data_IF_055565571518
#
_entry.id   IF_055565571518
#
_cell.length_a   1.000
_cell.length_b   1.000
_cell.length_c   1.000
_cell.angle_alpha   90.00
_cell.angle_beta   90.00
_cell.angle_gamma   90.00
#
_symmetry.space_group_name_H-M   'P 1'
#
loop_
_entity.id
_entity.type
_entity.pdbx_description
1 polymer ?
#
# COMPACT_ATOMS: atom_id res chain seq x y z
N UNK A 1 5.98 -11.99 -13.41
CA UNK A 1 6.68 -11.74 -13.65
C UNK A 1 6.74 -10.02 -12.47
N UNK A 2 7.18 -9.65 -12.09
CA UNK A 2 7.35 -8.87 -11.19
C UNK A 2 7.33 -7.35 -11.71
N UNK A 3 6.32 -6.53 -11.02
CA UNK A 3 6.46 -5.01 -11.74
C UNK A 3 7.14 -4.21 -11.17
N UNK A 4 7.85 -3.02 -11.80
CA UNK A 4 8.90 -2.05 -11.36
C UNK A 4 8.05 -1.32 -10.43
N UNK A 5 8.80 -0.86 -9.27
CA UNK A 5 8.18 -0.16 -8.02
C UNK A 5 8.01 1.02 -8.67
N UNK A 6 8.24 1.54 -9.64
CA UNK A 6 7.78 3.20 -10.35
C UNK A 6 6.41 3.29 -11.01
N UNK A 7 6.03 1.58 -11.42
CA UNK A 7 4.67 1.45 -11.78
C UNK A 7 3.28 1.51 -10.37
N UNK A 8 4.04 1.22 -9.42
CA UNK A 8 2.87 1.38 -8.34
C UNK A 8 3.05 2.96 -7.87
N UNK A 9 3.93 3.53 -7.70
CA UNK A 9 4.22 4.83 -7.59
C UNK A 9 3.14 5.64 -8.25
N UNK A 10 3.18 5.55 -9.70
CA UNK A 10 2.45 6.16 -10.78
C UNK A 10 0.82 5.72 -10.80
N UNK A 11 0.83 4.58 -10.57
CA UNK A 11 -0.73 4.09 -10.22
C UNK A 11 -1.26 4.83 -8.98
N UNK A 12 -0.45 5.11 -7.79
CA UNK A 12 -0.60 5.75 -6.39
C UNK A 12 -0.79 6.87 -7.24
N UNK A 13 0.17 7.82 -7.74
CA UNK A 13 -0.51 9.29 -8.05
C UNK A 13 -1.64 9.56 -9.01
N UNK A 14 -1.85 8.39 -10.20
CA UNK A 14 -3.17 8.71 -11.51
C UNK A 14 -4.61 8.64 -10.37
N UNK A 15 -4.24 8.31 -8.92
CA UNK A 15 -5.64 7.99 -7.97
C UNK A 15 -5.90 9.35 -7.65
N UNK A 16 -5.08 10.49 -8.18
CA UNK A 16 -5.54 11.68 -7.61
C UNK A 16 -5.83 12.41 -6.09
N UNK A 17 -5.33 11.31 -5.50
CA UNK A 17 -5.59 11.87 -3.86
C UNK A 17 -5.55 12.83 -3.30
N UNK A 18 -4.29 13.99 -3.76
CA UNK A 18 -3.79 15.03 -3.53
C UNK A 18 -5.03 16.05 -3.74
N UNK A 19 -5.84 15.94 -4.97
CA UNK A 19 -7.00 16.79 -5.44
C UNK A 19 -8.21 16.67 -4.63
N UNK A 20 -8.68 15.52 -3.19
CA UNK A 20 -9.67 15.29 -2.77
C UNK A 20 -9.74 16.48 -1.56
N UNK A 21 -11.21 17.28 -1.76
CA UNK A 21 -10.82 18.40 -0.98
C UNK A 21 -11.63 17.96 0.33
N UNK A 22 -11.49 18.22 1.32
CA UNK A 22 -12.43 17.34 2.93
C UNK A 22 -13.09 18.76 3.62
N UNK A 23 -13.89 19.23 2.81
CA UNK A 23 -14.36 20.62 3.65
C UNK A 23 -16.17 20.82 3.10
N UNK A 24 -16.99 19.88 3.36
CA UNK A 24 -18.30 19.52 2.98
C UNK A 24 -19.15 20.49 3.37
N UNK A 25 -19.81 21.41 2.66
CA UNK A 25 -20.96 22.54 3.22
C UNK A 25 -22.34 21.76 3.46
N UNK A 26 -22.34 20.68 3.29
CA UNK A 26 -23.44 19.88 2.96
C UNK A 26 -23.81 18.09 3.56
N UNK A 27 -24.77 17.62 3.39
CA UNK A 27 -24.39 16.33 4.06
C UNK A 27 -24.69 15.81 2.28
N UNK A 28 -25.24 16.23 1.26
CA UNK A 28 -25.18 15.69 0.20
C UNK A 28 -23.62 15.79 -0.17
N UNK A 29 -23.07 16.87 0.05
CA UNK A 29 -21.10 16.84 -0.39
C UNK A 29 -20.27 16.01 0.70
N UNK A 30 -20.84 16.19 1.75
CA UNK A 30 -20.30 15.24 2.32
C UNK A 30 -20.05 13.45 2.08
N UNK A 31 -21.74 13.14 1.46
CA UNK A 31 -21.83 11.79 1.34
C UNK A 31 -20.95 11.86 -0.40
N UNK A 32 -21.05 12.65 -0.64
CA UNK A 32 -19.77 12.85 -2.23
C UNK A 32 -18.66 12.74 -1.99
N UNK A 33 -17.89 13.50 -1.31
CA UNK A 33 -16.70 13.00 -1.21
C UNK A 33 -16.69 12.11 -0.42
N UNK A 34 -17.50 11.66 0.80
CA UNK A 34 -17.08 10.02 0.90
C UNK A 34 -16.83 8.69 0.16
N UNK A 35 -17.66 8.88 -1.10
CA UNK A 35 -17.51 8.24 -2.01
C UNK A 35 -16.20 8.32 -2.85
N UNK A 36 -16.01 9.03 -2.83
CA UNK A 36 -14.55 9.72 -3.70
C UNK A 36 -13.37 8.98 -3.25
N UNK A 37 -13.31 9.03 -1.58
CA UNK A 37 -12.63 8.66 -0.39
C UNK A 37 -12.72 7.26 -0.45
N UNK A 38 -14.22 6.48 -0.36
CA UNK A 38 -14.11 5.08 -0.13
C UNK A 38 -13.73 4.44 -1.51
N UNK A 39 -13.52 5.13 -2.76
CA UNK A 39 -13.40 4.79 -4.08
C UNK A 39 -11.25 4.59 -4.01
N UNK A 40 -10.95 5.42 -3.58
CA UNK A 40 -9.46 6.10 -3.29
C UNK A 40 -9.12 4.74 -2.27
N UNK A 41 -9.52 4.50 -1.12
CA UNK A 41 -9.11 3.55 0.07
C UNK A 41 -9.10 2.24 -0.84
N UNK A 42 -10.48 1.90 -1.76
CA UNK A 42 -10.45 -0.08 -2.33
C UNK A 42 -9.23 0.51 -3.19
N UNK A 43 -9.09 1.27 -4.41
CA UNK A 43 -7.74 1.18 -5.01
C UNK A 43 -6.56 1.27 -4.11
N UNK A 44 -6.24 2.02 -3.38
CA UNK A 44 -4.80 1.75 -2.88
C UNK A 44 -4.81 0.12 -2.02
N UNK A 45 -5.79 0.26 -1.39
CA UNK A 45 -5.69 -1.70 -0.85
C UNK A 45 -5.50 -2.70 -1.58
N UNK A 46 -5.99 -2.30 -3.30
CA UNK A 46 -5.49 -2.94 -4.40
C UNK A 46 -4.15 -2.92 -5.07
N UNK A 47 -3.99 -1.76 -4.82
CA UNK A 47 -2.13 -1.15 -5.50
C UNK A 47 -1.52 -2.07 -4.30
N UNK A 48 -1.86 -1.96 -2.93
CA UNK A 48 -0.82 -2.45 -1.76
C UNK A 48 -1.18 -4.06 -2.29
N UNK A 49 -2.32 -4.83 -2.09
CA UNK A 49 -1.85 -6.16 -2.04
C UNK A 49 -1.24 -6.28 -3.42
N UNK A 50 -1.38 -5.96 -4.77
CA UNK A 50 -0.19 -6.55 -5.79
C UNK A 50 0.98 -6.34 -5.20
N UNK A 51 1.76 -4.60 -5.19
CA UNK A 51 2.83 -4.63 -4.65
C UNK A 51 3.47 -6.01 -3.31
N UNK A 52 2.55 -6.02 -2.60
CA UNK A 52 3.01 -6.89 -1.88
C UNK A 52 3.13 -9.01 -2.00
N UNK A 53 2.67 -8.88 -3.10
CA UNK A 53 2.81 -10.03 -4.02
C UNK A 53 3.81 -10.20 -4.96
N UNK A 54 4.57 -9.16 -5.62
CA UNK A 54 5.87 -8.85 -6.09
C UNK A 54 7.17 -8.94 -5.09
N UNK A 55 7.06 -8.01 -3.69
CA UNK A 55 7.82 -8.27 -2.70
C UNK A 55 7.81 -9.98 -2.37
N UNK A 56 6.72 -10.50 -1.84
CA UNK A 56 6.94 -11.76 -1.94
C UNK A 56 7.40 -12.53 -2.85
N UNK A 57 7.37 -12.48 -4.06
CA UNK A 57 8.04 -13.10 -5.24
C UNK A 57 9.63 -13.09 -5.24
N UNK A 58 10.12 -11.43 -4.93
CA UNK A 58 11.18 -11.71 -5.18
C UNK A 58 11.77 -12.34 -3.53
N UNK A 59 11.27 -12.26 -2.27
CA UNK A 59 11.93 -13.03 -1.27
C UNK A 59 11.86 -14.27 -1.71
N UNK A 60 10.69 -14.62 -1.82
CA UNK A 60 10.61 -16.40 -2.55
C UNK A 60 12.22 -16.70 -3.49
N UNK A 61 12.74 -16.11 -4.40
CA UNK A 61 13.44 -16.15 -5.38
C UNK A 61 15.23 -16.54 -4.73
N UNK A 62 15.00 -15.24 -4.12
CA UNK A 62 16.35 -15.16 -3.06
C UNK A 62 16.27 -16.35 -1.96
N UNK A 63 15.09 -16.66 -1.38
CA UNK A 63 14.89 -17.85 -0.47
C UNK A 63 15.71 -19.23 -1.22
N UNK A 64 15.11 -19.30 -2.20
CA UNK A 64 15.59 -20.29 -3.18
C UNK A 64 17.30 -20.14 -4.07
N UNK A 65 17.44 -19.35 -4.34
CA UNK A 65 19.13 -19.06 -4.04
C UNK A 65 19.35 -19.16 -3.06
N UNK A 66 19.02 -18.87 -2.20
CA UNK A 66 19.98 -19.15 -0.77
C UNK A 66 20.15 -20.82 -0.63
N UNK A 67 19.11 -21.67 -0.86
CA UNK A 67 18.89 -23.02 -0.67
C UNK A 67 19.69 -24.13 -1.47
N UNK A 68 20.59 -23.06 -2.88
CA UNK A 68 21.80 -24.27 -3.41
C UNK A 68 22.51 -24.57 -2.24
N UNK A 69 22.57 -25.57 -2.68
CA UNK A 69 23.82 -26.44 -1.99
C UNK A 69 25.23 -25.63 -2.02
N UNK A 70 25.77 -24.79 -2.69
CA UNK A 70 26.75 -24.27 -3.17
C UNK A 70 26.92 -23.00 -2.51
N UNK A 71 25.73 -22.42 -1.89
CA UNK A 71 25.19 -21.40 -1.29
C UNK A 71 25.16 -21.61 -0.10
N UNK A 72 24.36 -22.88 0.41
CA UNK A 72 23.94 -23.31 1.70
C UNK A 72 25.07 -22.99 2.73
N UNK A 73 26.31 -23.76 2.30
CA UNK A 73 27.53 -23.72 3.32
C UNK A 73 28.27 -22.54 3.31
N UNK A 74 27.89 -21.30 2.30
CA UNK A 74 29.05 -19.97 2.31
C UNK A 74 28.24 -19.24 2.89
N UNK A 75 28.43 -18.67 4.37
CA UNK A 75 27.54 -17.70 5.02
C UNK A 75 28.29 -16.58 3.85
N UNK A 76 29.38 -15.68 3.06
CA UNK A 76 29.98 -14.72 3.12
C UNK A 76 28.34 -14.39 1.45
N UNK A 77 28.12 -15.74 0.84
CA UNK A 77 27.83 -15.69 -0.46
C UNK A 77 26.50 -15.32 -0.08
N UNK A 78 26.02 -16.26 0.84
CA UNK A 78 24.35 -15.70 1.46
C UNK A 78 23.91 -14.36 1.91
N UNK A 79 25.10 -13.90 2.98
CA UNK A 79 24.92 -12.46 2.96
C UNK A 79 24.94 -11.33 2.08
N UNK A 80 25.85 -11.91 1.09
CA UNK A 80 25.41 -10.54 -0.16
C UNK A 80 24.31 -11.17 -1.14
N UNK A 81 23.49 -12.32 -1.08
CA UNK A 81 21.91 -12.30 -1.39
C UNK A 81 20.71 -11.65 -0.83
N UNK A 82 21.34 -11.80 0.47
CA UNK A 82 20.24 -10.80 1.56
C UNK A 82 20.90 -9.51 1.30
N UNK A 83 21.76 -9.05 0.93
CA UNK A 83 21.92 -7.47 1.00
C UNK A 83 21.41 -7.10 -0.79
N UNK A 84 21.50 -7.89 -1.70
CA UNK A 84 21.16 -7.47 -2.52
C UNK A 84 19.81 -7.78 -2.58
N UNK A 85 19.15 -8.45 -2.04
CA UNK A 85 17.59 -8.50 -2.01
C UNK A 85 16.69 -7.63 -1.37
N UNK A 86 17.44 -6.61 -0.43
CA UNK A 86 17.12 -5.99 0.66
C UNK A 86 17.44 -4.98 0.16
N UNK A 87 18.33 -4.44 -0.78
CA UNK A 87 18.43 -3.51 -2.02
C UNK A 87 17.89 -3.38 -2.81
N UNK A 88 16.61 -4.52 -3.52
CA UNK A 88 16.18 -4.16 -4.63
C UNK A 88 14.48 -3.85 -4.10
N UNK A 89 14.27 -4.75 -2.61
CA UNK A 89 13.11 -4.59 -1.91
C UNK A 89 13.20 -2.90 -1.29
N UNK A 90 13.88 -2.71 -1.15
CA UNK A 90 13.97 -1.29 -0.64
C UNK A 90 12.78 -0.02 -1.36
N UNK A 91 12.73 0.02 -2.13
CA UNK A 91 12.02 0.75 -3.61
C UNK A 91 10.44 0.51 -3.19
N UNK A 92 10.15 -0.48 -2.92
CA UNK A 92 9.14 -1.20 -2.88
C UNK A 92 8.50 -1.31 -1.66
N UNK A 93 9.29 -1.13 -0.62
CA UNK A 93 8.99 -0.53 0.65
C UNK A 93 9.01 1.12 0.99
N UNK A 94 9.70 1.85 -0.08
CA UNK A 94 9.23 3.06 -0.04
C UNK A 94 7.26 3.44 -0.18
N UNK A 95 7.77 2.40 -1.18
CA UNK A 95 6.13 2.83 -1.89
C UNK A 95 4.92 2.53 -1.24
N UNK A 96 5.14 1.11 -0.34
CA UNK A 96 4.44 0.90 0.85
C UNK A 96 3.79 1.89 1.62
N UNK A 97 5.19 2.41 2.45
CA UNK A 97 4.58 3.24 3.09
C UNK A 97 3.71 4.91 2.66
N UNK A 98 4.29 5.17 1.66
CA UNK A 98 3.14 5.89 1.05
C UNK A 98 1.77 6.06 1.17
N UNK A 99 1.72 4.17 0.38
CA UNK A 99 0.42 3.45 0.66
C UNK A 99 -0.34 3.60 1.99
N UNK A 100 0.35 3.31 2.85
CA UNK A 100 0.34 3.22 4.20
C UNK A 100 -0.20 4.59 4.63
N UNK A 101 0.53 5.84 4.68
CA UNK A 101 0.37 7.08 5.06
C UNK A 101 -1.30 7.49 4.25
N UNK A 102 -1.38 7.12 3.05
CA UNK A 102 -2.80 7.78 2.37
C UNK A 102 -3.63 6.98 2.65
N UNK A 103 -3.72 5.59 3.30
CA UNK A 103 -4.89 4.74 3.79
C UNK A 103 -5.16 5.28 5.04
N UNK A 104 -4.28 5.78 6.27
CA UNK A 104 -4.71 5.97 7.45
C UNK A 104 -5.25 7.63 7.06
N UNK A 105 -4.72 8.64 6.67
CA UNK A 105 -5.64 9.76 5.71
C UNK A 105 -7.25 9.64 5.37
N UNK A 106 -7.00 8.89 4.21
CA UNK A 106 -8.31 8.76 3.61
C UNK A 106 -9.13 8.07 5.11
N UNK A 107 -8.82 7.36 5.46
CA UNK A 107 -9.73 6.25 6.95
C UNK A 107 -10.54 7.07 7.99
N UNK A 108 -9.68 8.11 8.23
CA UNK A 108 -10.07 9.12 8.89
C UNK A 108 -11.13 10.36 8.45
N UNK A 109 -10.36 10.83 7.19
CA UNK A 109 -11.40 11.40 6.27
C UNK A 109 -13.02 10.94 5.91
N UNK A 110 -12.67 9.36 6.04
CA UNK A 110 -13.75 8.62 5.60
C UNK A 110 -14.69 8.80 7.07
N UNK A 111 -14.27 8.49 8.29
CA UNK A 111 -14.83 8.99 9.86
C UNK A 111 -15.30 10.18 9.79
N UNK A 112 -14.81 11.33 9.46
CA UNK A 112 -15.21 12.85 9.76
C UNK A 112 -16.60 12.59 8.73
N UNK A 113 -16.24 12.40 7.31
CA UNK A 113 -17.45 12.18 6.30
C UNK A 113 -18.68 11.97 6.93
N UNK A 114 -18.44 10.45 7.42
CA UNK A 114 -19.37 9.73 7.82
C UNK A 114 -20.57 10.46 9.26
N UNK A 115 -19.86 10.98 10.29
CA UNK A 115 -19.97 11.77 11.00
C UNK A 115 -20.52 13.24 10.88
N UNK A 116 -20.36 13.82 9.97
CA UNK A 116 -20.94 15.13 9.36
C UNK A 116 -22.27 14.87 8.42
N UNK A 117 -21.97 13.35 7.71
CA UNK A 117 -23.35 13.30 6.98
C UNK A 117 -24.52 12.42 8.04
N UNK A 118 -24.18 12.18 9.09
CA UNK A 118 -25.32 11.17 10.12
C UNK A 118 -24.93 10.32 10.16
N UNK A 119 -24.45 9.65 9.40
CA UNK A 119 -24.45 7.94 9.46
C UNK A 119 -23.91 7.29 10.58
N UNK A 120 -24.38 6.66 11.29
CA UNK A 120 -23.76 5.79 12.01
C UNK A 120 -22.51 5.51 11.66
N UNK A 121 -21.43 5.78 12.82
CA UNK A 121 -20.10 4.58 12.77
C UNK A 121 -20.25 3.37 13.59
N UNK A 122 -20.57 2.09 12.61
CA UNK A 122 -20.29 0.89 12.99
C UNK A 122 -19.09 1.00 14.34
N UNK A 123 -19.15 0.46 15.10
CA UNK A 123 -18.31 0.14 16.30
C UNK A 123 -17.17 -0.51 15.30
N UNK A 124 -16.29 0.09 15.15
CA UNK A 124 -15.17 -0.74 13.89
C UNK A 124 -14.61 -1.93 15.31
N UNK A 125 -15.24 -3.13 15.68
CA UNK A 125 -14.81 -4.33 16.46
C UNK A 125 -13.23 -5.01 15.76
N UNK A 126 -12.43 -4.43 16.84
CA UNK A 126 -11.09 -4.79 16.36
C UNK A 126 -11.50 -6.65 15.91
N UNK A 127 -11.26 -6.95 14.90
CA UNK A 127 -10.82 -7.98 14.71
C UNK A 127 -9.34 -8.79 14.64
#
# INVERSE_FOLDING_TARGET
MVIDPRFYKEQVEELGIEGIEIDPSSEEEALKILREVEDAIRNLKRIRYNLHMDMRLIRREYLEKMRDPDVRGDVKRRRALMDERDNLLGPYEGVDRIINTLLEQLEEASIFLREYAGLEIASTEEW
#
